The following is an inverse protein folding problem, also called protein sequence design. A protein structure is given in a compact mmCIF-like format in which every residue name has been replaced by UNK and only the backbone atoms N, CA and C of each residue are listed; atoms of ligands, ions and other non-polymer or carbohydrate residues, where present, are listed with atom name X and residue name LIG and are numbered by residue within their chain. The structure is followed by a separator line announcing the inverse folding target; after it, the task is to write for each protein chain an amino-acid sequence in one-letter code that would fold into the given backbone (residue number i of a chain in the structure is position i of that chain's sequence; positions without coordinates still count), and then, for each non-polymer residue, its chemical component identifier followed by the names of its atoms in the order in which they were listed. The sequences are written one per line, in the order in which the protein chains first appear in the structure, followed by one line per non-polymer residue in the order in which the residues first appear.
data_IF_629247391210
#
_entry.id   IF_629247391210
#
_cell.length_a   1.000
_cell.length_b   1.000
_cell.length_c   1.000
_cell.angle_alpha   90.00
_cell.angle_beta   90.00
_cell.angle_gamma   90.00
#
_symmetry.space_group_name_H-M   'P 1'
#
loop_
_entity.id
_entity.type
_entity.pdbx_description
1 polymer ?
#
# COMPACT_ATOMS: atom_id res chain seq x y z
N UNK A 1 39.07 22.91 38.53
CA UNK A 1 38.84 24.14 37.61
C UNK A 1 38.40 23.46 36.45
N UNK A 2 37.22 23.54 36.05
CA UNK A 2 36.31 22.79 35.00
C UNK A 2 36.71 23.36 33.74
N UNK A 3 37.70 22.81 32.51
CA UNK A 3 37.71 23.08 31.43
C UNK A 3 36.44 22.67 30.71
N UNK A 4 35.97 24.21 30.02
CA UNK A 4 35.08 24.27 29.30
C UNK A 4 35.42 23.81 28.04
N UNK A 5 34.76 22.89 27.36
CA UNK A 5 35.47 22.34 25.66
C UNK A 5 34.96 23.45 24.97
N UNK A 6 36.32 23.80 24.47
CA UNK A 6 36.12 24.77 23.45
C UNK A 6 35.63 24.59 21.95
N UNK A 7 34.38 25.45 22.02
CA UNK A 7 33.32 25.48 21.02
C UNK A 7 33.82 25.65 19.72
N UNK A 8 35.14 26.43 19.75
CA UNK A 8 35.71 26.49 18.69
C UNK A 8 36.35 25.41 18.02
N UNK A 9 36.81 24.14 18.93
CA UNK A 9 37.95 22.92 18.71
C UNK A 9 36.55 22.36 18.20
N UNK A 10 35.22 22.00 18.83
CA UNK A 10 34.41 20.78 18.62
C UNK A 10 33.69 21.55 16.54
N UNK A 11 33.35 23.11 16.76
CA UNK A 11 33.02 23.26 15.21
C UNK A 11 33.97 23.19 14.62
N UNK A 12 35.43 22.97 14.53
CA UNK A 12 36.43 22.96 13.39
C UNK A 12 36.49 21.58 13.59
N UNK A 13 35.64 20.29 14.21
CA UNK A 13 36.41 18.97 13.90
C UNK A 13 34.67 18.82 13.52
N UNK A 14 33.84 19.14 13.48
CA UNK A 14 32.44 18.83 12.88
C UNK A 14 32.62 19.68 11.12
N UNK A 15 33.31 20.64 11.25
CA UNK A 15 33.46 21.27 9.76
C UNK A 15 34.75 20.17 8.92
N UNK A 16 35.90 19.73 9.58
CA UNK A 16 36.58 19.04 9.41
C UNK A 16 36.63 17.55 8.73
N UNK A 17 35.08 17.24 9.68
CA UNK A 17 34.89 15.53 9.16
C UNK A 17 34.26 15.86 7.90
N UNK A 18 34.66 14.97 6.95
CA UNK A 18 33.76 15.10 5.56
C UNK A 18 32.73 14.37 6.44
N UNK A 19 31.36 15.12 5.55
CA UNK A 19 30.02 14.60 5.84
C UNK A 19 29.63 13.09 5.57
N UNK A 20 29.31 12.40 6.58
CA UNK A 20 29.04 11.43 6.76
C UNK A 20 29.08 10.55 5.85
N UNK A 21 29.54 9.59 4.72
CA UNK A 21 28.91 9.55 3.75
C UNK A 21 27.80 8.52 3.97
N UNK A 22 26.53 8.65 3.73
CA UNK A 22 25.49 7.95 4.11
C UNK A 22 25.55 6.47 3.99
N UNK A 23 25.67 5.74 4.91
CA UNK A 23 26.27 4.29 4.81
C UNK A 23 25.56 3.51 3.86
N UNK A 24 26.02 3.99 3.08
CA UNK A 24 25.62 2.85 1.51
C UNK A 24 25.00 1.29 1.60
N UNK A 25 25.91 0.29 2.69
CA UNK A 25 25.86 -0.86 3.08
C UNK A 25 24.10 -0.66 4.10
N UNK A 26 24.21 0.26 4.63
CA UNK A 26 22.54 0.64 5.19
C UNK A 26 21.60 0.43 4.57
N UNK A 27 21.64 1.45 3.56
CA UNK A 27 20.85 1.68 2.51
C UNK A 27 19.70 0.99 1.65
N UNK A 28 21.05 0.18 1.12
CA UNK A 28 21.04 -1.10 0.56
C UNK A 28 20.58 -2.51 1.71
N UNK A 29 21.05 -2.59 2.98
CA UNK A 29 20.02 -3.37 3.71
C UNK A 29 18.39 -2.75 3.83
N UNK A 30 18.38 -1.76 4.02
CA UNK A 30 16.80 -0.97 4.19
C UNK A 30 16.09 -1.06 2.81
N UNK A 31 16.49 -1.05 1.53
CA UNK A 31 16.22 -1.11 0.63
C UNK A 31 15.44 -2.64 0.83
N UNK A 32 16.58 -3.65 0.56
CA UNK A 32 16.21 -5.27 0.71
C UNK A 32 15.11 -5.46 1.84
N UNK A 33 15.09 -4.97 3.17
CA UNK A 33 13.82 -5.24 4.33
C UNK A 33 12.57 -4.56 3.86
N UNK A 34 12.63 -3.55 3.56
CA UNK A 34 11.45 -2.75 2.75
C UNK A 34 10.55 -3.81 1.62
N UNK A 35 11.92 -3.87 0.38
CA UNK A 35 11.50 -5.20 -0.40
C UNK A 35 10.67 -6.77 0.00
N UNK A 36 11.44 -6.79 0.98
CA UNK A 36 10.64 -8.18 1.77
C UNK A 36 9.64 -7.57 2.51
N UNK A 37 9.08 -6.75 3.27
CA UNK A 37 8.17 -5.77 3.97
C UNK A 37 6.93 -5.99 3.06
N UNK A 38 7.18 -5.39 1.74
CA UNK A 38 6.03 -5.26 0.74
C UNK A 38 5.49 -6.43 0.04
N UNK A 39 6.74 -7.39 -0.03
CA UNK A 39 6.56 -9.06 -0.88
C UNK A 39 5.40 -9.68 0.40
N UNK A 40 5.73 -9.20 1.56
CA UNK A 40 4.87 -10.22 2.82
C UNK A 40 3.45 -9.56 2.50
N UNK A 41 3.48 -8.82 2.51
CA UNK A 41 1.67 -7.71 2.15
C UNK A 41 1.35 -8.03 1.04
N UNK A 42 1.98 -8.57 -0.15
CA UNK A 42 0.85 -8.61 -0.99
C UNK A 42 0.71 -10.33 -1.43
N UNK A 43 1.36 -10.89 -0.91
CA UNK A 43 1.26 -12.17 -0.55
C UNK A 43 -0.04 -12.82 0.48
N UNK A 44 0.08 -11.89 1.91
CA UNK A 44 -1.03 -11.82 2.45
C UNK A 44 -2.25 -10.89 1.77
N UNK A 45 -2.42 -10.39 1.10
CA UNK A 45 -3.11 -9.89 0.12
C UNK A 45 -3.89 -10.47 -0.82
N UNK A 46 -2.90 -11.84 -1.62
CA UNK A 46 -3.60 -12.24 -2.37
C UNK A 46 -4.21 -13.60 -1.86
N UNK A 47 -3.29 -14.03 -0.30
CA UNK A 47 -3.82 -15.02 -0.02
C UNK A 47 -5.34 -15.30 0.17
N UNK A 48 -5.32 -13.87 0.85
CA UNK A 48 -6.43 -13.14 1.56
C UNK A 48 -8.28 -13.28 0.30
N UNK A 49 -7.60 -12.79 -0.67
CA UNK A 49 -8.01 -12.68 -1.77
C UNK A 49 -8.40 -14.27 -2.34
N UNK A 50 -7.83 -14.92 -2.61
CA UNK A 50 -7.83 -16.40 -2.86
C UNK A 50 -8.96 -16.87 -1.75
N UNK A 51 -8.75 -16.92 -0.39
CA UNK A 51 -9.63 -17.71 0.33
C UNK A 51 -11.16 -17.07 0.27
N UNK A 52 -11.22 -15.51 0.00
CA UNK A 52 -12.51 -14.72 -0.06
C UNK A 52 -13.36 -15.44 -1.48
N UNK A 53 -12.58 -15.80 -2.63
CA UNK A 53 -13.31 -16.41 -3.48
C UNK A 53 -13.25 -17.93 -3.40
N UNK A 54 -12.60 -18.70 -2.73
CA UNK A 54 -12.66 -19.52 -2.52
C UNK A 54 -13.73 -20.20 -1.58
N UNK A 55 -13.68 -19.38 -0.59
CA UNK A 55 -15.19 -19.52 -0.03
C UNK A 55 -16.26 -19.10 -0.58
N UNK A 56 -16.42 -18.22 -1.44
CA UNK A 56 -17.68 -17.54 -2.13
C UNK A 56 -18.20 -18.51 -3.41
N UNK A 57 -16.89 -19.43 -3.59
CA UNK A 57 -17.51 -20.23 -4.73
C UNK A 57 -18.28 -21.70 -3.96
N UNK A 58 -17.20 -22.17 -3.15
CA UNK A 58 -17.76 -23.20 -1.69
C UNK A 58 -19.35 -23.00 -1.37
N UNK A 59 -19.67 -21.61 -1.12
CA UNK A 59 -20.60 -21.26 -1.04
C UNK A 59 -22.00 -21.10 -2.18
N UNK A 60 -21.30 -20.87 -3.12
CA UNK A 60 -22.10 -21.11 -4.20
C UNK A 60 -22.10 -22.17 -4.69
N UNK A 61 -21.28 -23.28 -4.62
CA UNK A 61 -21.87 -24.78 -5.05
C UNK A 61 -22.91 -25.66 -4.35
N UNK A 62 -22.75 -24.97 -3.09
CA UNK A 62 -23.83 -25.74 -1.87
C UNK A 62 -24.79 -24.95 -1.63
N UNK A 63 -25.26 -24.10 -2.68
CA UNK A 63 -26.39 -23.27 -2.22
C UNK A 63 -27.38 -23.37 -3.65
N UNK A 64 -28.84 -23.91 -3.28
CA UNK A 64 -29.68 -24.15 -4.43
C UNK A 64 -29.62 -22.59 -4.74
N UNK A 65 -29.22 -21.16 -4.32
CA UNK A 65 -29.78 -20.27 -4.79
C UNK A 65 -29.39 -19.98 -6.12
N UNK A 66 -29.62 -19.43 -7.24
CA UNK A 66 -28.73 -18.84 -8.40
C UNK A 66 -28.61 -17.59 -8.15
N UNK A 67 -28.67 -16.78 -7.05
CA UNK A 67 -27.94 -15.59 -6.31
C UNK A 67 -26.53 -16.03 -5.81
N UNK A 68 -26.40 -16.94 -5.48
CA UNK A 68 -25.14 -17.45 -4.92
C UNK A 68 -23.99 -17.46 -5.89
N UNK A 69 -23.94 -18.53 -7.25
CA UNK A 69 -23.50 -18.00 -8.43
C UNK A 69 -23.29 -16.68 -9.02
N UNK A 70 -24.32 -15.83 -9.23
CA UNK A 70 -24.41 -14.20 -8.79
C UNK A 70 -23.16 -12.96 -8.55
N UNK A 71 -23.40 -13.92 -7.06
CA UNK A 71 -22.89 -13.10 -5.90
C UNK A 71 -21.14 -13.30 -6.28
N UNK A 72 -20.69 -14.75 -6.57
CA UNK A 72 -19.44 -15.26 -6.76
C UNK A 72 -19.09 -14.53 -7.93
N UNK A 73 -19.38 -14.69 -9.08
CA UNK A 73 -19.15 -13.91 -10.24
C UNK A 73 -18.93 -12.24 -9.82
N UNK A 74 -19.74 -11.63 -9.06
CA UNK A 74 -19.66 -10.21 -8.95
C UNK A 74 -18.11 -10.14 -7.70
N UNK A 75 -18.15 -10.84 -7.08
CA UNK A 75 -16.99 -10.78 -6.37
C UNK A 75 -15.41 -11.09 -7.02
N UNK A 76 -15.65 -12.10 -7.97
CA UNK A 76 -14.60 -12.48 -9.23
C UNK A 76 -14.42 -11.33 -10.28
N UNK A 77 -15.40 -10.77 -10.51
CA UNK A 77 -15.08 -9.20 -11.58
C UNK A 77 -14.27 -8.29 -10.72
N UNK A 78 -14.92 -8.08 -9.50
CA UNK A 78 -14.44 -7.03 -8.63
C UNK A 78 -13.03 -7.13 -8.19
N UNK A 79 -12.56 -8.52 -8.10
CA UNK A 79 -11.31 -8.87 -7.52
C UNK A 79 -10.63 -8.52 -8.80
N UNK A 80 -10.81 -9.16 -9.83
CA UNK A 80 -9.93 -8.90 -11.37
C UNK A 80 -9.92 -7.63 -11.49
N UNK A 81 -10.67 -7.00 -11.39
CA UNK A 81 -10.84 -5.01 -11.76
C UNK A 81 -9.12 -4.38 -10.43
N UNK A 82 -9.65 -4.79 -8.83
CA UNK A 82 -8.86 -4.63 -8.22
C UNK A 82 -7.47 -4.91 -8.52
N UNK A 83 -7.20 -5.61 -8.55
CA UNK A 83 -6.02 -6.87 -9.05
C UNK A 83 -5.20 -6.23 -10.38
N UNK A 84 -6.12 -5.52 -11.42
CA UNK A 84 -5.52 -4.97 -12.35
C UNK A 84 -5.13 -3.72 -12.75
N UNK A 85 -5.72 -3.11 -11.86
CA UNK A 85 -5.20 -1.59 -11.23
C UNK A 85 -4.44 -1.76 -10.67
N UNK A 86 -3.98 -2.65 -9.20
CA UNK A 86 -2.96 -2.65 -8.93
C UNK A 86 -1.39 -3.44 -9.44
N UNK A 87 -1.78 -4.10 -10.50
CA UNK A 87 -0.82 -4.16 -11.45
C UNK A 87 -0.57 -3.33 -12.43
N UNK A 88 -1.45 -2.59 -12.60
CA UNK A 88 -0.82 -1.18 -13.73
C UNK A 88 -0.67 0.16 -12.90
N UNK A 89 -0.92 0.00 -11.71
CA UNK A 89 -0.01 0.86 -11.04
C UNK A 89 1.58 0.71 -10.24
N UNK A 90 1.87 -0.82 -10.36
CA UNK A 90 3.10 -1.52 -9.85
C UNK A 90 4.26 -1.52 -11.42
N UNK A 91 3.55 -1.26 -12.13
CA UNK A 91 4.18 -0.79 -13.85
C UNK A 91 5.56 -0.24 -13.63
N UNK A 92 6.29 -0.98 -13.75
CA UNK A 92 8.20 -0.43 -13.64
C UNK A 92 8.60 -0.44 -11.89
N UNK A 93 7.76 -0.88 -11.31
CA UNK A 93 8.72 -0.63 -9.79
C UNK A 93 8.61 -2.26 -9.38
N UNK A 94 9.02 -3.54 -10.39
CA UNK A 94 9.53 -4.74 -10.11
C UNK A 94 10.66 -4.88 -9.80
N UNK A 95 11.64 -4.32 -10.58
CA UNK A 95 13.12 -4.20 -10.39
C UNK A 95 13.74 -3.41 -10.86
N UNK A 96 15.16 -2.61 -10.71
CA UNK A 96 15.66 -1.25 -11.16
C UNK A 96 16.48 -1.95 -12.30
N UNK A 97 16.35 -0.90 -13.08
CA UNK A 97 16.56 -1.15 -14.43
C UNK A 97 18.38 -1.81 -14.71
N UNK A 98 19.19 -1.37 -13.59
CA UNK A 98 20.48 -1.27 -13.45
C UNK A 98 20.94 -1.76 -12.34
N UNK A 99 21.72 -2.38 -12.03
CA UNK A 99 22.43 -2.55 -10.22
C UNK A 99 23.40 -1.79 -9.93
N UNK A 100 22.91 -0.51 -10.27
CA UNK A 100 23.38 1.19 -10.00
C UNK A 100 22.91 1.38 -9.05
N UNK A 101 23.38 1.99 -7.95
CA UNK A 101 22.89 2.87 -6.54
C UNK A 101 21.95 3.89 -7.04
N UNK A 102 21.95 4.54 -8.38
CA UNK A 102 20.69 5.57 -9.29
C UNK A 102 19.82 4.89 -9.71
N UNK A 103 20.05 3.61 -9.89
CA UNK A 103 18.56 2.98 -10.61
C UNK A 103 17.93 2.73 -9.57
N UNK A 104 18.60 2.34 -8.19
CA UNK A 104 17.59 1.46 -6.90
C UNK A 104 17.57 2.79 -6.27
N UNK A 105 17.80 4.06 -6.47
CA UNK A 105 17.04 4.92 -5.73
C UNK A 105 15.71 5.73 -6.59
N UNK A 106 15.65 5.79 -7.81
CA UNK A 106 14.54 6.06 -8.94
C UNK A 106 13.95 5.28 -8.51
N UNK A 107 14.06 3.93 -8.48
CA UNK A 107 12.95 2.34 -8.60
C UNK A 107 12.38 2.79 -7.36
N UNK A 108 13.13 2.95 -6.20
CA UNK A 108 12.18 3.77 -4.74
C UNK A 108 11.41 5.18 -4.71
N UNK A 109 11.89 6.00 -5.31
CA UNK A 109 11.12 6.96 -5.70
C UNK A 109 10.12 6.83 -6.60
N UNK A 110 10.12 6.05 -7.50
CA UNK A 110 9.04 5.70 -8.33
C UNK A 110 8.22 4.49 -7.41
N UNK A 111 8.14 4.10 -6.82
CA UNK A 111 7.42 3.02 -6.05
C UNK A 111 6.81 4.23 -4.90
N UNK A 112 7.43 5.08 -4.22
CA UNK A 112 6.62 6.10 -3.32
C UNK A 112 5.86 6.84 -4.19
N UNK A 113 5.70 7.40 -5.40
CA UNK A 113 5.38 8.01 -6.27
C UNK A 113 3.92 7.25 -6.15
N UNK A 114 4.33 5.77 -7.08
CA UNK A 114 2.91 5.24 -7.25
C UNK A 114 1.71 4.53 -6.08
N UNK A 115 2.59 4.53 -4.78
CA UNK A 115 2.06 4.13 -3.59
C UNK A 115 1.15 5.86 -2.89
N UNK A 116 1.66 6.45 -3.40
CA UNK A 116 0.81 7.78 -2.97
C UNK A 116 -0.72 7.97 -4.05
N UNK A 117 -0.40 7.50 -5.31
CA UNK A 117 -1.47 7.47 -6.15
C UNK A 117 -2.42 6.84 -6.16
N UNK A 118 -2.09 5.37 -5.71
CA UNK A 118 -2.54 4.58 -5.30
C UNK A 118 -3.61 4.30 -4.33
N UNK A 119 -3.27 5.14 -2.78
CA UNK A 119 -4.12 5.25 -1.37
C UNK A 119 -5.22 6.07 -1.98
N UNK A 120 -5.86 7.28 -2.93
CA UNK A 120 -7.17 7.48 -3.38
C UNK A 120 -7.72 6.70 -3.95
N UNK A 121 -7.00 5.88 -4.94
CA UNK A 121 -7.61 4.83 -6.08
C UNK A 121 -7.74 3.75 -4.89
N UNK A 122 -7.46 3.31 -4.39
CA UNK A 122 -7.69 2.19 -3.57
C UNK A 122 -9.31 2.36 -2.87
N UNK A 123 -8.73 3.61 -1.70
CA UNK A 123 -10.10 4.15 -1.02
C UNK A 123 -11.40 4.18 -1.84
N UNK A 124 -11.50 5.04 -3.27
CA UNK A 124 -12.44 5.09 -3.92
C UNK A 124 -12.89 3.16 -4.44
N UNK A 125 -12.19 2.34 -4.89
CA UNK A 125 -12.34 0.91 -5.80
C UNK A 125 -13.16 0.75 -4.29
N UNK A 126 -12.71 0.22 -3.00
CA UNK A 126 -13.00 -0.06 -1.67
C UNK A 126 -14.74 0.17 -1.41
N UNK A 127 -15.17 1.79 -1.69
CA UNK A 127 -16.40 2.48 -1.60
C UNK A 127 -17.06 2.27 -2.84
N UNK A 128 -16.52 2.34 -3.70
CA UNK A 128 -17.46 1.49 -4.97
C UNK A 128 -17.69 -0.17 -4.80
N UNK A 129 -16.79 -0.59 -4.82
CA UNK A 129 -17.07 -2.27 -3.99
C UNK A 129 -18.26 -2.55 -3.17
N UNK A 130 -18.14 -1.26 -1.88
CA UNK A 130 -19.53 -1.46 -0.78
C UNK A 130 -20.50 -1.49 -1.68
N UNK A 131 -20.96 0.13 -1.90
CA UNK A 131 -21.91 0.48 -2.59
C UNK A 131 -22.51 -0.23 -3.67
N UNK A 132 -21.80 -0.97 -4.86
CA UNK A 132 -22.03 -1.67 -5.34
C UNK A 132 -22.39 -3.13 -5.23
N UNK A 133 -21.76 -3.36 -3.71
CA UNK A 133 -22.46 -5.04 -3.10
C UNK A 133 -23.86 -4.59 -2.66
N UNK A 134 -23.96 -3.39 -2.17
CA UNK A 134 -25.12 -3.23 -1.98
C UNK A 134 -26.12 -2.77 -2.17
N UNK A 135 -26.10 -2.25 -3.18
CA UNK A 135 -27.01 -2.00 -4.82
C UNK A 135 -27.62 -3.49 -5.37
N UNK A 136 -26.42 -4.41 -5.42
CA UNK A 136 -26.65 -5.69 -6.03
C UNK A 136 -27.35 -6.20 -4.81
N UNK A 137 -27.17 -6.54 -3.86
CA UNK A 137 -28.57 -6.83 -2.80
C UNK A 137 -29.89 -6.31 -2.78
N UNK A 138 -29.92 -4.93 -2.74
CA UNK A 138 -30.80 -4.49 -2.66
C UNK A 138 -31.79 -4.62 -3.75
N UNK A 139 -31.04 -4.92 -5.14
CA UNK A 139 -31.87 -4.93 -6.28
C UNK A 139 -32.03 -6.79 -6.85
N UNK A 140 -31.63 -7.77 -5.86
CA UNK A 140 -31.64 -8.81 -6.40
C UNK A 140 -32.50 -9.76 -5.18
N UNK A 141 -32.57 -9.54 -4.18
CA UNK A 141 -32.97 -9.64 -2.83
C UNK A 141 -34.47 -8.73 -2.06
N UNK A 142 -34.32 -7.86 -3.14
CA UNK A 142 -35.47 -6.76 -2.26
C UNK A 142 -35.65 -6.44 -0.91
N UNK A 143 -33.98 -6.31 -0.39
CA UNK A 143 -33.73 -6.16 0.66
C UNK A 143 -33.44 -4.81 1.19
N UNK A 144 -34.23 -4.20 1.96
CA UNK A 144 -33.82 -2.40 2.24
C UNK A 144 -32.68 -2.30 3.11
N UNK A 145 -31.91 -1.24 2.71
CA UNK A 145 -30.78 -0.87 2.72
C UNK A 145 -30.53 -0.66 4.17
N UNK A 146 -31.91 -0.34 5.19
CA UNK A 146 -31.51 -0.21 6.30
C UNK A 146 -31.56 -1.28 6.88
N UNK A 147 -31.53 -2.92 6.57
CA UNK A 147 -31.70 -3.82 6.96
C UNK A 147 -30.34 -4.42 6.69
N UNK A 148 -29.62 -3.92 5.37
CA UNK A 148 -28.23 -4.62 4.85
C UNK A 148 -27.34 -3.47 5.93
N UNK A 149 -27.48 -2.38 5.94
CA UNK A 149 -26.70 -1.55 6.92
C UNK A 149 -26.16 -1.78 8.54
N UNK A 150 -27.42 -2.68 9.21
CA UNK A 150 -27.33 -3.10 10.22
C UNK A 150 -27.13 -4.68 10.29
N UNK A 151 -26.27 -5.39 9.01
CA UNK A 151 -26.07 -6.80 9.17
C UNK A 151 -24.54 -6.67 9.59
N UNK A 152 -23.86 -7.80 10.60
CA UNK A 152 -22.84 -7.87 11.10
C UNK A 152 -21.43 -7.89 9.90
N UNK A 153 -21.84 -8.33 9.14
CA UNK A 153 -20.76 -8.12 7.79
C UNK A 153 -20.54 -6.96 7.22
N UNK A 154 -21.79 -6.08 7.04
CA UNK A 154 -21.50 -4.67 6.91
C UNK A 154 -21.09 -3.52 7.99
N UNK A 155 -21.34 -3.82 9.22
CA UNK A 155 -20.92 -3.37 10.34
C UNK A 155 -19.12 -3.91 10.31
N UNK A 156 -18.36 -5.01 10.37
CA UNK A 156 -17.24 -5.14 10.22
C UNK A 156 -16.68 -4.76 8.76
N UNK A 157 -17.28 -4.95 7.49
CA UNK A 157 -16.67 -4.36 6.78
C UNK A 157 -16.94 -3.04 5.82
N UNK A 158 -18.11 -2.31 6.14
CA UNK A 158 -18.44 -0.99 5.82
C UNK A 158 -17.73 0.03 7.08
N UNK A 159 -18.83 -0.04 8.48
CA UNK A 159 -18.82 1.30 9.51
C UNK A 159 -17.16 0.72 10.21
N UNK A 160 -16.67 -0.34 10.26
CA UNK A 160 -15.25 -0.35 11.00
C UNK A 160 -14.03 -0.88 9.64
N UNK A 161 -14.29 -1.71 8.89
CA UNK A 161 -13.33 -1.98 7.89
C UNK A 161 -12.84 -0.70 7.10
N UNK A 162 -14.08 -0.15 6.24
CA UNK A 162 -13.57 0.65 5.42
C UNK A 162 -13.03 2.35 6.35
N UNK A 163 -13.06 2.86 7.28
CA UNK A 163 -12.19 3.73 8.19
C UNK A 163 -10.96 3.56 8.29
N UNK A 164 -11.15 1.86 9.13
CA UNK A 164 -9.89 1.67 9.21
C UNK A 164 -8.46 1.37 8.17
N UNK A 165 -9.42 0.88 7.04
CA UNK A 165 -8.66 0.90 5.29
C UNK A 165 -8.14 2.17 4.95
N UNK A 166 -9.24 2.72 5.25
CA UNK A 166 -8.71 4.30 4.66
C UNK A 166 -7.79 5.10 5.77
N UNK A 167 -8.09 5.07 6.51
CA UNK A 167 -7.16 5.73 7.76
C UNK A 167 -5.81 4.76 7.39
N UNK A 168 -5.70 3.51 6.59
CA UNK A 168 -4.61 2.76 6.78
C UNK A 168 -3.53 3.37 5.84
N UNK A 169 -4.46 3.55 4.61
CA UNK A 169 -3.90 3.89 2.79
C UNK A 169 -3.57 5.54 3.19
N UNK A 170 -4.26 6.72 3.93
CA UNK A 170 -3.63 7.76 4.21
C UNK A 170 -2.56 7.46 5.01
N UNK A 171 -2.55 7.04 5.64
CA UNK A 171 -1.06 6.87 6.75
C UNK A 171 0.35 6.51 5.64
N UNK A 172 -0.03 5.38 5.14
CA UNK A 172 0.73 4.60 4.54
C UNK A 172 1.28 5.95 3.24
N UNK A 173 0.07 6.88 2.56
CA UNK A 173 1.04 7.86 1.70
C UNK A 173 1.73 8.72 2.45
N UNK A 174 1.23 8.97 3.74
CA UNK A 174 1.73 10.41 4.01
C UNK A 174 3.28 9.82 5.15
N UNK A 175 3.19 8.56 5.07
CA UNK A 175 4.69 7.84 5.06
C UNK A 175 5.59 7.72 3.99
N UNK A 176 5.11 7.74 2.87
CA UNK A 176 5.75 7.56 1.59
C UNK A 176 6.04 8.94 0.94
N UNK A 177 4.92 10.20 1.51
CA UNK A 177 5.66 11.27 1.20
C UNK A 177 6.54 11.95 2.10
N UNK A 178 6.61 11.67 3.19
CA UNK A 178 8.10 11.81 3.89
C UNK A 178 9.13 11.00 3.55
N UNK A 179 9.40 10.16 2.82
CA UNK A 179 9.90 9.21 2.54
C UNK A 179 10.85 9.35 0.71
N UNK A 180 9.82 10.03 0.21
CA UNK A 180 9.99 10.50 -0.94
C UNK A 180 10.70 12.13 -0.83
N UNK A 181 10.23 12.76 -0.19
CA UNK A 181 11.76 13.77 0.65
C UNK A 181 12.90 13.78 0.84
N UNK A 182 12.80 12.70 1.69
CA UNK A 182 14.64 12.30 1.95
C UNK A 182 15.15 11.66 0.78
N UNK A 183 14.53 10.74 -0.03
CA UNK A 183 15.16 9.90 -1.19
C UNK A 183 15.48 11.00 -1.98
N UNK A 184 14.62 12.18 -2.71
CA UNK A 184 14.94 13.44 -3.67
C UNK A 184 16.03 13.64 -2.72
N UNK A 185 16.47 14.34 -1.91
CA UNK A 185 17.59 14.79 -1.15
C UNK A 185 19.00 14.29 -1.19
N UNK A 186 18.67 12.89 -0.98
CA UNK A 186 19.98 11.76 -0.93
C UNK A 186 20.53 11.57 -2.40
N UNK A 187 19.27 11.97 -3.16
CA UNK A 187 19.79 11.75 -4.31
C UNK A 187 20.30 12.86 -5.36
N UNK A 188 20.18 14.36 -4.81
CA UNK A 188 20.54 15.39 -4.78
C UNK A 188 22.09 15.36 -4.07
N UNK A 189 22.34 15.16 -3.02
CA UNK A 189 23.72 14.72 -2.18
C UNK A 189 24.82 13.94 -2.76
N UNK A 190 24.39 13.01 -3.59
CA UNK A 190 25.22 12.00 -4.27
C UNK A 190 25.25 12.38 -5.83
N UNK A 191 24.73 13.36 -6.88
CA UNK A 191 24.57 12.82 -7.90
C UNK A 191 24.90 14.34 -8.30
N UNK A 192 24.40 15.55 -7.93
CA UNK A 192 23.93 17.02 -8.27
C UNK A 192 25.07 17.78 -7.42
N UNK A 193 25.67 17.56 -6.22
CA UNK A 193 26.53 18.28 -5.45
C UNK A 193 28.34 17.48 -5.26
#
# INVERSE_FOLDING_TARGET
MNAQPDFGALKRQWQSAAPPLPDIAALRERVSADTKAHWRALFFVMALTVLILAGSLAYALRSPNEGAWLSFGFSTLFATLVWSVALWMSRGTWRPRDDTIAAALDLSIRRCHSMILAAPVGIALYVLGLVGSLAWKDRLFGVDWSTLLGTPAMIVAGWIGAPLYAAGMLWNARRQRARLKVLIELKRQLFEG
#
